data_IF_729648229164
#
_entry.id   IF_729648229164
#
_cell.length_a   1.000
_cell.length_b   1.000
_cell.length_c   1.000
_cell.angle_alpha   90.00
_cell.angle_beta   90.00
_cell.angle_gamma   90.00
#
_symmetry.space_group_name_H-M   'P 1'
#
loop_
_entity.id
_entity.type
_entity.pdbx_description
1 polymer ?
#
# COMPACT_ATOMS: atom_id res chain seq x y z
N UNK A 1 17.01 10.69 25.77
CA UNK A 1 16.34 11.19 24.36
C UNK A 1 15.85 9.52 24.56
N UNK A 2 14.57 9.27 24.84
CA UNK A 2 13.96 7.79 25.44
C UNK A 2 13.09 7.67 23.80
N UNK A 3 13.50 7.17 22.56
CA UNK A 3 12.74 6.82 21.30
C UNK A 3 11.75 5.96 21.50
N UNK A 4 10.25 6.24 21.78
CA UNK A 4 9.25 5.55 22.13
C UNK A 4 9.18 4.23 21.12
N UNK A 5 9.57 3.37 21.65
CA UNK A 5 9.46 1.54 20.84
C UNK A 5 8.35 1.62 20.35
N UNK A 6 8.02 1.89 19.01
CA UNK A 6 6.51 1.15 18.28
C UNK A 6 6.98 0.16 18.38
N UNK A 7 6.51 -1.16 18.99
CA UNK A 7 6.40 -2.58 18.55
C UNK A 7 5.71 -2.82 17.82
N UNK A 8 6.65 -3.41 16.83
CA UNK A 8 5.84 -4.10 15.71
C UNK A 8 6.21 -3.61 14.25
N UNK A 9 6.78 -2.83 14.40
CA UNK A 9 7.86 -2.68 13.15
C UNK A 9 9.38 -2.85 12.87
N UNK A 10 10.10 -3.59 11.95
CA UNK A 10 11.45 -3.90 11.63
C UNK A 10 12.27 -2.62 11.86
N UNK A 11 13.45 -2.99 12.23
CA UNK A 11 14.39 -1.73 12.02
C UNK A 11 14.42 -1.17 10.69
N UNK A 12 14.53 -2.27 9.27
CA UNK A 12 14.18 -1.69 8.12
C UNK A 12 13.36 -0.71 7.75
N UNK A 13 11.77 -1.37 8.12
CA UNK A 13 10.65 -0.86 7.56
C UNK A 13 10.76 0.39 8.62
N UNK A 14 10.94 1.32 9.19
CA UNK A 14 10.99 2.28 10.03
C UNK A 14 11.87 3.14 9.46
N UNK A 15 13.53 2.70 9.08
CA UNK A 15 14.48 3.14 8.03
C UNK A 15 13.54 3.78 6.88
N UNK A 16 13.10 2.67 6.23
CA UNK A 16 12.18 3.31 4.48
C UNK A 16 10.97 4.19 4.91
N UNK A 17 10.62 3.82 5.96
CA UNK A 17 9.28 5.10 6.17
C UNK A 17 9.89 6.31 6.40
N UNK A 18 11.00 6.51 7.37
CA UNK A 18 11.61 8.12 7.66
C UNK A 18 12.14 8.78 6.32
N UNK A 19 13.02 7.57 5.79
CA UNK A 19 13.61 7.50 4.03
C UNK A 19 12.67 8.59 3.12
N UNK A 20 11.58 7.76 3.17
CA UNK A 20 10.38 8.08 2.53
C UNK A 20 9.79 9.25 2.63
N UNK A 21 9.53 9.58 4.11
CA UNK A 21 8.83 10.90 4.77
C UNK A 21 7.12 10.51 4.57
N UNK A 22 7.09 9.23 4.35
CA UNK A 22 5.72 8.55 4.85
C UNK A 22 5.56 7.15 4.92
N UNK A 23 4.14 6.74 5.97
CA UNK A 23 3.97 5.03 6.48
C UNK A 23 3.61 4.26 4.71
N UNK A 24 4.42 3.37 5.38
CA UNK A 24 4.37 2.34 4.36
C UNK A 24 2.33 1.20 4.42
N UNK A 25 1.76 2.30 3.02
CA UNK A 25 0.54 1.89 2.85
C UNK A 25 0.38 1.17 1.46
N UNK A 26 -1.43 1.02 1.74
CA UNK A 26 -1.45 0.29 0.28
C UNK A 26 -1.13 1.63 -0.88
N UNK A 27 -1.71 2.47 -0.65
CA UNK A 27 -1.66 4.07 -1.63
C UNK A 27 0.21 4.19 -1.67
N UNK A 28 0.74 4.15 -0.84
CA UNK A 28 2.17 4.47 -0.56
C UNK A 28 3.13 3.62 -1.55
N UNK A 29 2.67 2.14 -1.95
CA UNK A 29 3.17 1.36 -2.28
C UNK A 29 3.26 1.20 -4.14
N UNK A 30 1.43 1.43 -4.37
CA UNK A 30 1.41 1.56 -5.58
C UNK A 30 1.99 2.37 -6.02
N UNK A 31 2.25 3.42 -5.44
CA UNK A 31 2.46 5.04 -5.96
C UNK A 31 4.40 4.81 -6.11
N UNK A 32 4.76 3.75 -5.25
CA UNK A 32 6.74 3.62 -5.26
C UNK A 32 6.56 2.24 -6.48
N UNK A 33 5.71 1.65 -6.93
CA UNK A 33 6.11 0.89 -7.93
C UNK A 33 5.80 1.71 -9.10
N UNK A 34 5.05 2.37 -9.07
CA UNK A 34 4.88 3.54 -10.39
C UNK A 34 6.26 4.41 -10.58
N UNK A 35 6.16 4.84 -9.72
CA UNK A 35 7.42 5.61 -9.58
C UNK A 35 8.82 4.85 -10.45
N UNK A 36 9.36 3.97 -9.35
CA UNK A 36 9.51 2.71 -9.74
C UNK A 36 10.08 2.69 -11.00
N UNK A 37 9.28 2.10 -11.81
CA UNK A 37 8.58 1.87 -13.04
C UNK A 37 9.27 3.43 -13.93
N UNK A 38 8.96 4.34 -13.81
CA UNK A 38 9.00 5.90 -14.09
C UNK A 38 7.85 5.97 -14.81
N UNK A 39 6.65 5.28 -14.56
CA UNK A 39 5.46 5.66 -15.34
C UNK A 39 4.65 6.89 -14.82
N UNK A 40 3.90 8.21 -15.67
CA UNK A 40 3.02 8.62 -15.36
C UNK A 40 1.88 7.83 -14.69
N UNK A 41 1.31 8.62 -13.88
CA UNK A 41 -0.11 8.47 -13.35
C UNK A 41 -1.36 7.14 -14.71
N UNK A 42 -1.35 8.56 -15.72
CA UNK A 42 -2.03 7.83 -17.22
C UNK A 42 -1.92 6.66 -17.62
N UNK A 43 0.01 6.20 -17.75
CA UNK A 43 0.29 4.91 -18.53
C UNK A 43 -0.19 3.98 -17.47
N UNK A 44 0.24 4.39 -16.13
CA UNK A 44 0.22 3.51 -15.01
C UNK A 44 -1.41 2.88 -14.95
N UNK A 45 -2.23 3.72 -14.83
CA UNK A 45 -3.40 3.88 -15.08
C UNK A 45 -4.60 2.60 -15.92
N UNK A 46 -3.96 3.01 -17.30
CA UNK A 46 -4.04 2.42 -18.54
C UNK A 46 -3.76 0.81 -17.84
N UNK A 47 -2.59 0.77 -17.75
CA UNK A 47 -2.06 -0.60 -17.44
C UNK A 47 -2.74 -1.69 -16.11
N UNK A 48 -3.42 -1.12 -15.64
CA UNK A 48 -4.03 -1.42 -14.25
C UNK A 48 -5.50 -1.73 -14.39
N UNK A 49 -6.10 -1.01 -15.75
CA UNK A 49 -7.34 -0.89 -16.35
C UNK A 49 -8.40 0.02 -15.28
N UNK A 50 -8.14 0.81 -15.00
CA UNK A 50 -8.51 2.28 -14.06
C UNK A 50 -8.70 3.48 -15.04
N UNK A 51 -9.22 4.51 -14.58
CA UNK A 51 -8.93 5.67 -14.50
C UNK A 51 -7.80 6.66 -13.95
N UNK A 52 -7.24 7.20 -14.59
CA UNK A 52 -6.21 8.14 -13.94
C UNK A 52 -6.41 9.09 -12.41
N UNK A 53 -7.70 9.70 -12.37
CA UNK A 53 -8.35 9.93 -11.24
C UNK A 53 -8.49 8.63 -10.03
N UNK A 54 -9.07 7.83 -10.51
CA UNK A 54 -8.98 6.64 -9.58
C UNK A 54 -7.66 6.21 -9.02
N UNK A 55 -6.95 5.88 -9.53
CA UNK A 55 -5.16 5.86 -9.33
C UNK A 55 -4.97 6.73 -8.54
N UNK A 56 -5.00 7.80 -8.79
CA UNK A 56 -4.27 9.03 -7.76
C UNK A 56 -5.12 9.10 -6.49
N UNK A 57 -6.44 9.05 -6.48
CA UNK A 57 -7.03 8.20 -5.16
C UNK A 57 -6.89 7.70 -4.55
N UNK A 58 -6.46 6.28 -5.01
CA UNK A 58 -5.33 5.43 -4.46
C UNK A 58 -4.32 5.76 -3.79
N UNK A 59 -3.35 6.01 -4.71
CA UNK A 59 -1.75 6.63 -4.59
C UNK A 59 -1.79 7.57 -2.95
N UNK A 60 -3.28 8.44 -3.40
CA UNK A 60 -3.18 9.30 -1.74
C UNK A 60 -4.43 8.65 -0.96
N UNK A 61 -4.52 7.40 -1.28
CA UNK A 61 -4.83 6.88 0.20
C UNK A 61 -6.32 6.91 0.53
N UNK A 62 -6.93 8.13 -0.64
CA UNK A 62 -8.20 8.39 -0.52
C UNK A 62 -8.86 7.84 -0.55
N UNK A 63 -9.17 6.89 -1.33
CA UNK A 63 -9.91 5.17 -1.14
C UNK A 63 -9.19 4.10 -1.21
N UNK A 64 -9.80 3.69 -0.20
CA UNK A 64 -9.52 1.98 -0.50
C UNK A 64 -9.92 1.43 -1.51
N UNK A 65 -9.51 0.03 -1.70
CA UNK A 65 -9.72 -0.90 -2.80
C UNK A 65 -10.25 -2.01 -2.22
N UNK A 66 -11.08 -2.38 -3.18
CA UNK A 66 -11.51 -4.33 -2.64
C UNK A 66 -10.05 -5.14 -2.69
N UNK A 67 -10.89 -6.05 -1.66
CA UNK A 67 -9.54 -6.94 -1.04
C UNK A 67 -9.47 -7.74 -2.99
N UNK A 68 -10.39 -8.08 -3.06
CA UNK A 68 -10.23 -8.90 -4.78
C UNK A 68 -9.59 -8.14 -5.79
N UNK A 69 -9.34 -6.53 -5.71
CA UNK A 69 -9.10 -5.85 -6.47
C UNK A 69 -7.47 -5.72 -6.19
N UNK A 70 -6.78 -5.37 -5.03
CA UNK A 70 -5.69 -5.75 -4.41
C UNK A 70 -5.16 -7.18 -5.28
N UNK A 71 -5.69 -8.10 -4.62
CA UNK A 71 -5.09 -9.30 -5.17
C UNK A 71 -4.97 -9.30 -6.59
N UNK A 72 -5.97 -8.91 -7.45
CA UNK A 72 -5.67 -8.94 -9.43
C UNK A 72 -4.64 -7.57 -9.41
N UNK A 73 -4.27 -6.44 -8.13
CA UNK A 73 -3.77 -5.39 -8.71
C UNK A 73 -2.11 -5.98 -8.35
N UNK A 74 -2.23 -7.18 -7.72
CA UNK A 74 -0.47 -7.50 -7.30
C UNK A 74 -0.46 -9.02 -8.37
N UNK A 75 -1.34 -9.27 -9.14
CA UNK A 75 -0.97 -10.90 -10.07
C UNK A 75 -0.42 -9.45 -11.10
N UNK A 76 -1.28 -8.44 -11.66
CA UNK A 76 -1.37 -7.68 -12.65
C UNK A 76 0.29 -6.81 -12.72
N UNK A 77 0.66 -6.63 -11.36
CA UNK A 77 1.99 -5.78 -11.09
C UNK A 77 3.60 -7.20 -11.01
N UNK A 78 2.85 -8.11 -10.61
CA UNK A 78 4.39 -9.71 -10.50
C UNK A 78 4.42 -9.18 -8.90
N UNK A 79 3.57 -8.52 -8.33
CA UNK A 79 3.84 -8.88 -6.39
C UNK A 79 3.10 -9.63 -5.84
N UNK A 80 3.54 -9.89 -4.45
CA UNK A 80 2.88 -10.89 -3.84
C UNK A 80 1.75 -10.42 -3.00
N UNK A 81 0.16 -10.99 -3.60
CA UNK A 81 -1.06 -10.73 -3.02
C UNK A 81 -1.20 -11.12 -1.81
N UNK A 82 -0.66 -11.68 -1.02
CA UNK A 82 -0.44 -11.74 0.27
C UNK A 82 -0.16 -9.88 1.30
N UNK A 83 1.00 -9.55 0.57
CA UNK A 83 1.34 -7.71 0.81
C UNK A 83 0.11 -7.20 0.56
N UNK A 84 -0.46 -6.98 -0.81
CA UNK A 84 -1.50 -6.19 -1.70
C UNK A 84 -2.71 -6.02 -0.33
N UNK A 85 -2.96 -7.57 -0.14
CA UNK A 85 -4.39 -7.93 0.67
C UNK A 85 -4.35 -7.17 2.02
N UNK A 86 -3.17 -7.75 2.50
CA UNK A 86 -2.53 -7.36 4.04
C UNK A 86 -2.78 -5.76 4.30
N UNK A 87 -2.26 -4.92 3.01
CA UNK A 87 -2.24 -3.79 3.12
C UNK A 87 -3.37 -2.92 2.75
N UNK A 88 -3.93 -3.49 2.32
CA UNK A 88 -5.35 -3.19 2.21
C UNK A 88 -6.47 -3.40 3.01
N UNK A 89 -6.69 -4.93 3.70
CA UNK A 89 -6.86 -5.01 4.66
C UNK A 89 -6.64 -3.55 5.80
N UNK A 90 -5.48 -3.54 6.12
CA UNK A 90 -4.60 -2.59 7.38
C UNK A 90 -5.58 -1.45 7.00
N UNK A 91 -5.42 -1.10 5.82
CA UNK A 91 -6.33 0.30 5.66
C UNK A 91 -7.59 0.78 6.30
N UNK A 92 -8.73 -0.50 5.76
CA UNK A 92 -9.54 -0.80 6.28
C UNK A 92 -9.73 -0.60 7.91
N UNK A 93 -8.65 -1.12 8.39
CA UNK A 93 -8.75 -1.31 10.52
C UNK A 93 -8.42 -0.04 10.47
N UNK A 94 -7.25 0.77 9.60
CA UNK A 94 -7.02 2.20 10.42
C UNK A 94 -7.80 3.05 9.74
N UNK A 95 -8.87 2.83 9.13
CA UNK A 95 -10.19 3.61 8.46
C UNK A 95 -11.45 3.83 9.82
N UNK A 96 -11.90 1.91 10.12
CA UNK A 96 -12.46 2.20 11.65
C UNK A 96 -11.78 2.40 13.16
N UNK A 97 -10.56 3.14 12.91
CA UNK A 97 -10.21 4.13 14.43
C UNK A 97 -9.45 3.02 15.16
N UNK A 98 -9.77 1.44 14.11
CA UNK A 98 -8.85 0.69 15.29
C UNK A 98 -7.03 -0.08 15.13
N UNK A 99 -6.75 -0.10 16.37
CA UNK A 99 -5.57 0.21 16.55
C UNK A 99 -4.85 -1.47 16.15
N UNK A 100 -5.41 -1.75 15.45
CA UNK A 100 -4.74 -3.19 15.25
C UNK A 100 -3.82 -3.35 13.99
N UNK A 101 -3.24 -4.54 14.35
CA UNK A 101 -2.25 -4.92 13.24
C UNK A 101 -2.82 -6.13 12.23
N UNK A 102 -3.07 -6.54 11.05
CA UNK A 102 -3.27 -7.27 10.09
C UNK A 102 -2.46 -8.42 10.03
N UNK A 103 -2.47 -9.64 10.10
CA UNK A 103 -1.30 -10.36 9.48
C UNK A 103 -2.21 -11.67 8.56
N UNK A 104 -1.64 -11.56 7.15
CA UNK A 104 -2.30 -12.44 6.64
C UNK A 104 -1.28 -13.68 6.61
N UNK A 105 -1.90 -15.19 6.20
CA UNK A 105 -0.55 -15.95 6.07
C UNK A 105 -1.35 -16.35 4.61
N UNK A 106 -0.49 -17.76 4.55
CA UNK A 106 -1.61 -18.41 2.73
C UNK A 106 -2.05 -19.56 3.67
N UNK A 107 -2.92 -20.24 2.97
CA UNK A 107 -3.80 -21.06 3.19
C UNK A 107 -2.90 -22.53 2.88
#
# INVERSE_FOLDING_TARGET
MTTRRKTGKSSATRFLEDLAGRPLTFGSLVEAIRAGEGLTQAEFARQLGMSRSHLCDIEKGRKAVSLTRAAQLAKTLGYSEKQFVRLALQKLVDEAGLKLVVKVEAA
#
